data_IF_459795159076
#
_entry.id   IF_459795159076
#
_cell.length_a   1.000
_cell.length_b   1.000
_cell.length_c   1.000
_cell.angle_alpha   90.00
_cell.angle_beta   90.00
_cell.angle_gamma   90.00
#
_symmetry.space_group_name_H-M   'P 1'
#
loop_
_entity.id
_entity.type
_entity.pdbx_description
1 polymer ?
#
# COMPACT_ATOMS: atom_id res chain seq x y z
N UNK A 1 4.93 -53.76 -17.40
CA UNK A 1 3.55 -53.66 -16.67
C UNK A 1 3.51 -52.66 -15.45
N UNK A 2 2.74 -52.39 -14.93
CA UNK A 2 1.92 -51.41 -15.99
C UNK A 2 1.52 -49.74 -14.98
N UNK A 3 2.57 -48.89 -14.44
CA UNK A 3 1.79 -47.40 -15.44
C UNK A 3 0.50 -46.83 -14.63
N UNK A 4 0.48 -45.35 -14.14
CA UNK A 4 -0.37 -44.22 -13.91
C UNK A 4 -1.12 -44.81 -12.32
N UNK A 5 -0.91 -43.21 -11.62
CA UNK A 5 -1.43 -42.51 -11.97
C UNK A 5 -1.33 -41.55 -10.34
N UNK A 6 -0.82 -40.40 -10.05
CA UNK A 6 -1.13 -38.67 -10.95
C UNK A 6 -2.13 -38.30 -10.36
N UNK A 7 -2.07 -38.26 -8.83
CA UNK A 7 -2.71 -37.15 -8.00
C UNK A 7 -2.56 -35.71 -7.90
N UNK A 8 -3.17 -34.85 -8.51
CA UNK A 8 -2.99 -33.01 -9.28
C UNK A 8 -3.22 -32.26 -7.91
N UNK A 9 -2.18 -31.18 -7.86
CA UNK A 9 -2.74 -30.09 -6.19
C UNK A 9 -4.03 -29.84 -6.02
N UNK A 10 -4.23 -29.80 -6.96
CA UNK A 10 -6.00 -29.61 -6.62
C UNK A 10 -6.80 -30.45 -5.50
N UNK A 11 -6.48 -31.22 -4.68
CA UNK A 11 -6.85 -31.79 -3.60
C UNK A 11 -6.37 -31.71 -2.35
N UNK A 12 -5.33 -30.56 -1.95
CA UNK A 12 -5.00 -29.97 -1.06
C UNK A 12 -5.81 -28.99 -0.67
N UNK A 13 -6.76 -28.33 -1.91
CA UNK A 13 -7.44 -27.08 -1.36
C UNK A 13 -9.13 -27.39 -0.62
N UNK A 14 -9.27 -28.90 -0.59
CA UNK A 14 -10.43 -29.45 -0.66
C UNK A 14 -10.43 -29.74 0.80
N UNK A 15 -9.55 -30.14 1.76
CA UNK A 15 -9.05 -29.73 3.05
C UNK A 15 -9.29 -28.93 3.63
N UNK A 16 -8.68 -28.04 3.35
CA UNK A 16 -8.28 -26.47 3.80
C UNK A 16 -9.46 -25.88 4.27
N UNK A 17 -10.71 -26.31 3.32
CA UNK A 17 -12.10 -25.78 3.24
C UNK A 17 -13.19 -26.30 4.28
N UNK A 18 -12.60 -27.41 4.50
CA UNK A 18 -13.69 -28.27 5.76
C UNK A 18 -13.39 -27.55 7.59
N UNK A 19 -12.41 -27.11 8.00
CA UNK A 19 -11.70 -26.32 9.20
C UNK A 19 -12.25 -25.04 9.77
N UNK A 20 -12.97 -24.16 9.03
CA UNK A 20 -13.28 -23.19 9.57
C UNK A 20 -14.96 -23.20 9.75
N UNK A 21 -15.30 -23.74 11.28
CA UNK A 21 -16.36 -23.56 11.68
C UNK A 21 -15.99 -24.49 13.14
N UNK A 22 -15.67 -22.89 14.49
CA UNK A 22 -15.67 -23.36 15.55
C UNK A 22 -14.16 -23.30 16.17
N UNK A 23 -13.45 -22.18 16.06
CA UNK A 23 -13.41 -21.76 17.71
C UNK A 23 -11.22 -22.59 18.00
N UNK A 24 -10.81 -23.33 17.25
CA UNK A 24 -10.00 -23.71 17.82
C UNK A 24 -8.25 -23.52 16.97
N UNK A 25 -7.51 -22.41 17.51
CA UNK A 25 -6.34 -21.99 17.01
C UNK A 25 -5.18 -22.04 18.05
N UNK A 26 -4.09 -22.87 18.41
CA UNK A 26 -2.88 -22.06 17.81
C UNK A 26 -1.91 -23.65 17.76
N UNK A 27 -2.48 -24.96 17.88
CA UNK A 27 -1.72 -25.88 17.08
C UNK A 27 -1.69 -25.98 15.52
N UNK A 28 -2.59 -25.56 14.71
CA UNK A 28 -3.16 -26.11 13.53
C UNK A 28 -1.94 -25.30 12.85
N UNK A 29 -0.93 -24.08 13.03
CA UNK A 29 -0.57 -23.24 12.15
C UNK A 29 1.07 -24.28 12.30
N UNK A 30 1.37 -24.42 13.56
CA UNK A 30 2.57 -25.43 13.34
C UNK A 30 2.67 -26.53 12.64
N UNK A 31 1.67 -27.23 12.00
CA UNK A 31 0.56 -28.23 11.00
C UNK A 31 0.97 -28.15 9.85
N UNK A 32 0.28 -27.39 9.32
CA UNK A 32 0.07 -26.59 8.05
C UNK A 32 1.03 -25.69 7.13
N UNK A 33 2.43 -25.14 8.49
CA UNK A 33 3.44 -24.42 7.50
C UNK A 33 4.87 -25.77 7.41
N UNK A 34 4.63 -27.02 7.52
CA UNK A 34 5.33 -28.10 7.49
C UNK A 34 6.70 -27.95 8.17
N UNK A 35 5.97 -27.21 9.46
CA UNK A 35 7.49 -26.99 10.09
C UNK A 35 7.85 -28.13 11.23
N UNK A 36 7.11 -29.10 11.16
CA UNK A 36 7.16 -30.51 12.43
C UNK A 36 8.69 -31.33 11.88
N UNK A 37 8.76 -31.35 10.37
CA UNK A 37 9.83 -32.25 9.96
C UNK A 37 11.20 -31.36 10.11
N UNK A 38 11.69 -30.20 10.12
CA UNK A 38 12.84 -29.51 10.65
C UNK A 38 12.82 -28.63 11.72
N UNK A 39 11.78 -29.04 12.83
CA UNK A 39 12.11 -28.25 13.98
C UNK A 39 11.09 -28.89 15.38
N UNK A 40 12.22 -29.32 16.40
CA UNK A 40 11.91 -29.39 17.40
C UNK A 40 12.04 -28.49 18.75
N UNK A 41 10.86 -27.88 19.28
CA UNK A 41 11.14 -26.91 20.09
C UNK A 41 11.06 -28.04 21.82
N UNK A 42 11.67 -27.68 22.50
CA UNK A 42 11.51 -28.23 23.99
C UNK A 42 9.67 -28.18 24.62
N UNK A 43 9.40 -29.14 25.11
CA UNK A 43 7.72 -29.19 25.51
C UNK A 43 7.78 -28.03 26.08
N UNK A 44 8.65 -27.06 26.86
CA UNK A 44 8.17 -25.98 28.29
C UNK A 44 8.12 -24.71 27.04
N UNK A 45 8.95 -25.18 26.45
CA UNK A 45 8.83 -23.66 24.72
C UNK A 45 7.46 -23.48 24.17
N UNK A 46 7.26 -25.06 23.72
CA UNK A 46 5.89 -25.01 23.14
C UNK A 46 4.21 -24.67 24.42
N UNK A 47 4.59 -24.72 25.36
CA UNK A 47 3.45 -24.92 26.43
C UNK A 47 3.58 -23.04 26.99
N UNK A 48 4.80 -22.80 27.15
CA UNK A 48 4.93 -21.13 26.94
C UNK A 48 4.63 -20.42 25.99
N UNK A 49 4.54 -20.49 24.40
CA UNK A 49 3.99 -19.92 23.38
C UNK A 49 2.26 -20.24 23.51
N UNK A 50 2.05 -21.44 24.21
CA UNK A 50 0.62 -21.64 24.31
C UNK A 50 -0.23 -20.97 25.02
N UNK A 51 0.48 -20.58 26.04
CA UNK A 51 0.60 -19.63 27.14
C UNK A 51 -0.09 -18.12 26.94
N UNK A 52 0.99 -17.45 25.93
CA UNK A 52 0.71 -16.58 25.57
C UNK A 52 -0.09 -16.17 24.61
N UNK A 53 -0.47 -17.19 23.62
CA UNK A 53 -1.41 -17.13 22.70
C UNK A 53 -2.87 -17.49 22.62
N UNK A 54 -3.36 -18.04 24.02
CA UNK A 54 -4.28 -17.95 24.42
C UNK A 54 -4.90 -16.89 25.66
N UNK A 55 -5.93 -16.39 24.87
CA UNK A 55 -6.92 -14.88 25.40
C UNK A 55 -7.48 -15.32 26.79
N UNK A 56 -7.35 -14.25 27.61
CA UNK A 56 -7.63 -14.70 28.90
C UNK A 56 -9.16 -14.79 29.07
N UNK A 57 -10.01 -15.87 29.83
CA UNK A 57 -11.05 -15.95 30.46
C UNK A 57 -12.48 -15.21 30.26
N UNK A 58 -11.70 -13.86 30.65
CA UNK A 58 -12.90 -12.83 30.05
C UNK A 58 -12.09 -12.28 29.21
N UNK A 59 -11.47 -12.03 27.93
CA UNK A 59 -11.29 -11.87 26.60
C UNK A 59 -12.16 -13.02 25.95
N UNK A 60 -12.12 -14.10 25.82
CA UNK A 60 -13.02 -15.19 25.30
C UNK A 60 -14.46 -15.52 26.07
N UNK A 61 -15.36 -14.86 27.19
CA UNK A 61 -16.52 -14.56 27.37
C UNK A 61 -16.85 -13.22 26.66
N UNK A 62 -16.03 -12.38 26.71
CA UNK A 62 -16.53 -11.20 26.12
C UNK A 62 -16.41 -11.04 24.12
N UNK A 63 -15.50 -11.75 23.91
CA UNK A 63 -16.33 -12.43 22.48
C UNK A 63 -17.04 -13.02 22.41
N UNK A 64 -17.73 -13.94 23.12
CA UNK A 64 -18.65 -15.32 23.09
C UNK A 64 -19.83 -14.34 23.15
N UNK A 65 -20.13 -13.56 23.96
CA UNK A 65 -21.05 -12.22 24.06
C UNK A 65 -20.99 -11.84 23.01
N UNK A 66 -20.02 -11.14 22.94
CA UNK A 66 -19.72 -10.14 21.35
C UNK A 66 -20.93 -11.06 20.57
N UNK A 67 -20.72 -12.19 20.09
CA UNK A 67 -21.01 -13.31 19.08
C UNK A 67 -22.37 -13.00 19.06
N UNK A 68 -22.83 -13.55 20.83
CA UNK A 68 -24.51 -13.96 20.39
C UNK A 68 -25.03 -13.01 20.58
N UNK A 69 -24.54 -11.50 20.81
CA UNK A 69 -25.54 -10.03 20.33
C UNK A 69 -25.27 -9.75 18.89
N UNK A 70 -24.31 -10.03 18.18
CA UNK A 70 -24.49 -9.46 16.60
C UNK A 70 -25.48 -10.59 15.84
N UNK A 71 -25.22 -12.38 16.71
CA UNK A 71 -26.59 -13.20 16.12
C UNK A 71 -27.87 -13.02 16.74
N UNK A 72 -27.89 -12.01 17.34
CA UNK A 72 -29.33 -12.09 17.97
C UNK A 72 -29.52 -10.50 17.80
N UNK A 73 -28.46 -9.86 16.27
CA UNK A 73 -29.69 -8.99 15.67
C UNK A 73 -29.93 -7.08 16.11
N UNK A 74 -29.01 -7.40 17.48
CA UNK A 74 -29.14 -6.16 18.82
C UNK A 74 -28.27 -5.32 18.32
N UNK A 75 -27.97 -4.31 17.53
CA UNK A 75 -27.06 -3.11 17.12
C UNK A 75 -27.79 -2.16 17.61
N UNK A 76 -27.13 -1.58 19.34
CA UNK A 76 -27.44 -0.33 20.20
C UNK A 76 -26.05 -0.08 19.66
N UNK A 77 -25.99 1.33 19.95
CA UNK A 77 -24.62 2.34 20.45
C UNK A 77 -24.39 1.70 21.78
N UNK A 78 -25.02 1.46 22.56
CA UNK A 78 -24.63 0.89 24.03
C UNK A 78 -24.05 -0.93 23.59
N UNK A 79 -24.36 -1.32 23.02
CA UNK A 79 -23.46 -2.79 22.53
C UNK A 79 -22.13 -2.50 22.42
N UNK A 80 -21.83 -1.69 21.49
CA UNK A 80 -20.55 -0.92 21.52
C UNK A 80 -19.47 -0.58 22.12
N UNK A 81 -20.39 0.04 23.59
CA UNK A 81 -19.57 0.25 24.66
C UNK A 81 -19.10 -1.17 25.43
N UNK A 82 -20.25 -2.44 25.38
CA UNK A 82 -19.99 -3.87 26.01
C UNK A 82 -19.00 -4.38 25.45
N UNK A 83 -18.82 -3.77 23.70
CA UNK A 83 -18.11 -4.75 22.80
C UNK A 83 -16.06 -4.39 22.88
N UNK A 84 -15.59 -3.16 23.90
CA UNK A 84 -14.63 -2.67 23.68
C UNK A 84 -14.03 -3.58 24.62
N UNK A 85 -12.37 -4.39 24.12
CA UNK A 85 -11.80 -4.78 25.19
C UNK A 85 -11.26 -4.35 26.50
N UNK A 86 -11.30 -4.89 27.53
CA UNK A 86 -10.56 -4.02 28.55
C UNK A 86 -9.70 -3.83 28.11
N UNK A 87 -9.40 -2.34 28.38
CA UNK A 87 -7.79 -1.45 28.33
C UNK A 87 -7.01 -1.85 29.43
N UNK A 88 -7.19 -3.17 29.72
CA UNK A 88 -6.26 -3.51 31.34
C UNK A 88 -6.10 -5.34 31.14
N UNK A 89 -5.61 -5.60 30.13
CA UNK A 89 -5.39 -7.06 29.94
C UNK A 89 -4.03 -7.29 31.32
N UNK A 90 -4.34 -7.60 32.09
CA UNK A 90 -2.68 -7.75 33.26
C UNK A 90 -1.68 -9.07 32.56
N UNK A 91 -0.53 -7.73 32.58
CA UNK A 91 0.61 -8.81 32.40
C UNK A 91 0.89 -10.40 32.23
N UNK A 92 0.49 -10.96 31.28
CA UNK A 92 0.75 -12.47 31.54
C UNK A 92 2.20 -13.19 32.48
N UNK A 93 2.52 -13.22 33.41
CA UNK A 93 3.49 -13.94 34.73
C UNK A 93 3.87 -15.14 33.75
N UNK A 94 5.01 -15.09 32.99
CA UNK A 94 5.69 -16.26 32.46
C UNK A 94 7.03 -16.34 33.90
N UNK A 95 6.96 -18.05 33.98
CA UNK A 95 7.91 -18.05 35.12
C UNK A 95 9.41 -17.47 34.84
N UNK A 96 10.06 -17.43 35.49
CA UNK A 96 11.62 -17.48 35.23
C UNK A 96 12.14 -18.66 34.43
N UNK A 97 11.99 -19.63 34.80
CA UNK A 97 12.06 -20.83 33.69
C UNK A 97 11.98 -20.84 32.37
N UNK A 98 10.66 -20.05 32.47
CA UNK A 98 9.87 -20.14 30.81
C UNK A 98 11.15 -19.15 30.00
N UNK A 99 11.30 -18.09 30.60
CA UNK A 99 12.09 -16.99 30.13
C UNK A 99 13.57 -17.38 29.82
N UNK A 100 13.85 -18.60 30.70
CA UNK A 100 15.18 -18.27 30.69
C UNK A 100 15.37 -20.12 29.53
N UNK A 101 14.31 -20.60 29.06
CA UNK A 101 14.17 -21.79 28.41
C UNK A 101 14.10 -21.14 26.89
N UNK A 102 13.46 -19.73 27.01
CA UNK A 102 13.01 -19.02 25.65
C UNK A 102 14.54 -18.35 25.32
N UNK A 103 14.96 -17.40 26.42
CA UNK A 103 16.81 -17.35 26.51
C UNK A 103 17.67 -18.38 25.75
N UNK A 104 17.76 -19.40 26.33
CA UNK A 104 18.53 -20.78 25.56
C UNK A 104 18.12 -20.94 24.33
N UNK A 105 16.91 -20.73 24.14
CA UNK A 105 16.46 -21.14 22.27
C UNK A 105 16.72 -20.19 21.58
N UNK A 106 16.82 -18.88 21.74
CA UNK A 106 17.47 -18.06 21.15
C UNK A 106 18.80 -17.74 21.24
N UNK A 107 19.75 -18.24 21.89
CA UNK A 107 21.29 -18.06 21.59
C UNK A 107 21.61 -19.00 20.67
N UNK A 108 20.76 -20.07 20.34
CA UNK A 108 20.59 -20.94 19.54
C UNK A 108 21.13 -21.25 17.79
N UNK A 109 19.64 -19.73 17.72
CA UNK A 109 19.90 -19.59 16.76
C UNK A 109 20.60 -18.23 15.78
N UNK A 110 20.03 -18.10 14.56
CA UNK A 110 20.88 -17.04 13.48
C UNK A 110 20.58 -15.61 13.96
N UNK A 111 21.34 -14.70 14.28
CA UNK A 111 20.71 -13.56 14.44
C UNK A 111 20.03 -12.93 13.60
N UNK A 112 20.58 -13.57 12.05
CA UNK A 112 19.92 -12.34 11.29
C UNK A 112 18.43 -13.42 10.30
N UNK A 113 17.48 -14.31 11.42
CA UNK A 113 16.79 -14.43 11.04
C UNK A 113 15.33 -13.60 11.38
N UNK A 114 14.61 -12.95 10.58
CA UNK A 114 13.78 -11.83 10.29
C UNK A 114 12.76 -11.91 11.23
N UNK A 115 12.16 -13.58 10.96
CA UNK A 115 11.07 -14.16 11.69
C UNK A 115 11.18 -14.35 13.02
N UNK A 116 12.13 -14.97 13.93
CA UNK A 116 12.53 -14.96 14.90
C UNK A 116 12.45 -13.27 15.64
N UNK A 117 12.92 -12.64 15.40
CA UNK A 117 12.98 -11.28 15.27
C UNK A 117 11.51 -10.61 15.71
N UNK A 118 10.70 -10.77 15.06
CA UNK A 118 9.23 -10.77 14.94
C UNK A 118 8.23 -11.46 15.93
N UNK A 119 8.72 -12.63 16.08
CA UNK A 119 8.13 -13.04 17.45
C UNK A 119 8.93 -12.76 18.72
N UNK A 120 9.91 -12.62 18.40
CA UNK A 120 10.38 -11.55 19.76
C UNK A 120 9.77 -10.85 20.09
N UNK A 121 9.80 -9.66 19.26
CA UNK A 121 9.01 -8.25 19.29
C UNK A 121 7.63 -8.92 20.16
N UNK A 122 7.00 -9.39 20.07
CA UNK A 122 5.64 -9.79 20.50
C UNK A 122 5.79 -10.03 22.18
N UNK A 123 6.86 -10.83 21.91
CA UNK A 123 6.75 -11.65 23.57
C UNK A 123 7.39 -10.73 24.64
N UNK A 124 8.39 -10.06 23.85
CA UNK A 124 8.62 -8.58 25.01
C UNK A 124 7.33 -7.74 24.68
N UNK A 125 6.64 -7.52 24.30
CA UNK A 125 5.55 -6.60 24.95
C UNK A 125 5.06 -7.26 25.70
N UNK A 126 4.77 -8.24 25.06
CA UNK A 126 3.56 -9.28 25.76
C UNK A 126 3.62 -9.45 27.63
N UNK A 127 4.98 -9.71 27.70
CA UNK A 127 5.84 -10.01 28.99
C UNK A 127 6.14 -8.70 29.95
N UNK A 128 5.77 -7.23 29.16
CA UNK A 128 6.08 -5.91 29.75
C UNK A 128 7.93 -5.47 29.58
N UNK A 129 8.66 -6.28 28.58
CA UNK A 129 9.56 -6.23 28.47
C UNK A 129 10.16 -5.00 27.45
N UNK A 130 10.02 -4.25 27.73
CA UNK A 130 9.65 -2.58 26.84
C UNK A 130 10.64 -2.68 26.10
N UNK A 131 11.69 -2.48 27.24
CA UNK A 131 13.39 -1.96 26.18
C UNK A 131 13.81 -3.39 24.94
N UNK A 132 13.55 -4.17 25.48
CA UNK A 132 14.13 -5.67 24.95
C UNK A 132 13.42 -5.48 23.60
N UNK A 133 12.23 -5.32 23.84
CA UNK A 133 11.19 -5.02 22.99
C UNK A 133 12.07 -4.29 21.24
N UNK A 134 11.73 -2.64 22.00
CA UNK A 134 12.39 -1.72 21.40
C UNK A 134 13.91 -2.18 20.24
N UNK A 135 14.85 -2.92 21.35
CA UNK A 135 15.79 -3.62 20.81
C UNK A 135 15.81 -4.07 19.26
N UNK A 136 14.45 -5.45 19.90
CA UNK A 136 14.30 -6.34 18.69
C UNK A 136 13.97 -5.49 17.55
N UNK A 137 12.94 -4.55 17.39
CA UNK A 137 12.53 -3.72 16.37
C UNK A 137 13.08 -2.71 15.60
N UNK A 138 14.33 -2.23 16.33
CA UNK A 138 15.50 -1.81 15.73
C UNK A 138 16.37 -2.31 15.04
N UNK A 139 16.51 -3.71 15.24
CA UNK A 139 17.24 -4.52 14.52
C UNK A 139 16.36 -5.18 13.16
N UNK A 140 15.00 -5.72 13.38
CA UNK A 140 13.86 -5.67 12.39
C UNK A 140 13.99 -4.59 10.86
N UNK A 141 14.03 -3.05 11.74
CA UNK A 141 14.46 -2.38 10.95
C UNK A 141 15.91 -1.70 10.11
N UNK A 142 16.53 -2.31 10.90
CA UNK A 142 18.09 -2.45 9.92
C UNK A 142 18.14 -3.54 8.70
N UNK A 143 17.23 -4.46 8.93
CA UNK A 143 17.57 -5.75 8.54
C UNK A 143 16.39 -5.61 7.05
N UNK A 144 15.49 -4.44 7.18
CA UNK A 144 14.02 -4.47 6.09
C UNK A 144 14.21 -3.17 5.48
N UNK A 145 14.07 -2.95 4.06
CA UNK A 145 13.41 -1.40 4.06
C UNK A 145 12.33 -1.28 4.03
N UNK A 146 11.46 -1.83 4.40
CA UNK A 146 9.54 -2.01 4.83
C UNK A 146 9.54 -3.47 5.93
N UNK A 147 8.74 -2.91 6.66
CA UNK A 147 8.64 -3.57 7.63
C UNK A 147 7.33 -4.41 7.50
N UNK A 148 7.05 -5.83 7.44
CA UNK A 148 5.71 -6.05 7.52
C UNK A 148 4.50 -5.73 8.38
N UNK A 149 3.12 -5.50 8.01
CA UNK A 149 2.54 -5.02 8.70
C UNK A 149 2.28 -5.59 10.10
N UNK A 150 2.18 -6.86 9.97
CA UNK A 150 2.30 -7.66 11.81
C UNK A 150 3.31 -6.97 12.59
N UNK A 151 4.47 -6.36 11.95
CA UNK A 151 5.44 -5.62 12.99
C UNK A 151 5.50 -3.97 13.56
N UNK A 152 4.57 -3.39 11.93
CA UNK A 152 4.05 -2.28 12.53
C UNK A 152 3.28 -2.11 13.38
N UNK A 153 2.33 -3.20 13.54
CA UNK A 153 1.30 -3.42 14.77
C UNK A 153 2.27 -3.31 16.02
N UNK A 154 3.30 -4.62 15.94
CA UNK A 154 3.25 -4.82 17.30
C UNK A 154 4.11 -3.27 17.46
N UNK A 155 4.99 -2.63 17.02
CA UNK A 155 5.99 -1.46 17.37
C UNK A 155 5.08 -0.46 17.78
N UNK A 156 3.68 -0.60 17.31
CA UNK A 156 2.39 0.50 17.86
C UNK A 156 1.96 0.08 19.42
N UNK A 157 1.78 -1.65 19.42
CA UNK A 157 1.34 -1.25 21.03
C UNK A 157 2.47 -1.53 21.71
N UNK A 158 4.26 -1.52 21.17
CA UNK A 158 4.71 -1.12 22.32
C UNK A 158 5.02 0.42 22.60
N UNK A 159 4.92 1.23 21.82
CA UNK A 159 4.48 2.38 21.74
C UNK A 159 3.85 3.02 22.97
N UNK A 160 2.43 2.50 22.53
CA UNK A 160 1.68 2.76 23.76
C UNK A 160 2.17 2.34 24.97
N UNK A 161 2.19 1.20 24.84
CA UNK A 161 2.92 0.78 26.20
C UNK A 161 3.77 1.25 26.73
N UNK A 162 5.04 1.85 26.06
CA UNK A 162 5.92 3.00 26.73
C UNK A 162 5.45 4.07 27.16
N UNK A 163 4.48 4.53 26.39
CA UNK A 163 3.91 5.71 26.91
C UNK A 163 4.72 6.96 25.94
N UNK A 164 5.27 5.91 25.06
CA UNK A 164 5.87 7.30 24.08
C UNK A 164 5.25 6.82 22.81
N UNK A 165 4.15 7.57 22.42
CA UNK A 165 3.06 7.83 21.25
C UNK A 165 3.67 8.57 20.61
N UNK A 166 5.28 9.73 20.98
CA UNK A 166 5.92 10.22 20.16
C UNK A 166 6.75 9.71 19.52
N UNK A 167 6.68 8.11 19.64
CA UNK A 167 7.82 7.25 19.16
C UNK A 167 6.91 6.45 17.70
N UNK A 168 5.34 6.59 17.90
CA UNK A 168 5.10 5.62 16.77
C UNK A 168 5.16 6.17 15.63
N UNK A 169 5.39 5.47 14.49
CA UNK A 169 6.26 5.81 13.29
C UNK A 169 4.71 6.77 13.04
N UNK A 170 5.22 7.74 12.45
CA UNK A 170 4.20 9.30 11.88
C UNK A 170 3.36 8.47 10.85
N UNK A 171 1.92 8.21 10.66
CA UNK A 171 1.31 7.83 9.62
C UNK A 171 1.00 9.48 8.99
N UNK A 172 1.70 10.21 9.65
CA UNK A 172 1.48 11.96 9.19
C UNK A 172 2.16 12.63 9.36
N UNK A 173 2.79 13.42 8.38
CA UNK A 173 4.26 14.39 7.90
C UNK A 173 4.04 15.48 9.48
N UNK A 174 5.56 15.80 9.87
CA UNK A 174 5.12 17.12 10.60
C UNK A 174 5.41 18.16 10.64
N UNK A 175 4.52 18.98 11.14
CA UNK A 175 3.95 20.45 10.88
C UNK A 175 5.53 21.14 11.63
N UNK A 176 6.02 21.96 10.65
CA UNK A 176 7.51 23.06 10.81
C UNK A 176 6.39 24.25 11.31
N UNK A 177 6.45 24.89 12.38
CA UNK A 177 6.29 26.34 12.62
C UNK A 177 7.31 27.18 12.13
N UNK A 178 6.90 28.33 11.14
CA UNK A 178 7.91 29.42 11.13
C UNK A 178 7.41 30.52 11.45
N UNK A 179 7.70 31.58 12.08
CA UNK A 179 6.67 32.74 11.79
C UNK A 179 6.68 33.57 10.51
N UNK A 180 5.76 33.92 10.25
CA UNK A 180 5.63 34.88 8.82
C UNK A 180 4.41 36.11 8.95
N UNK A 181 4.73 37.32 9.32
CA UNK A 181 3.98 38.14 9.67
C UNK A 181 2.57 38.42 8.86
N UNK A 182 1.80 38.76 9.77
CA UNK A 182 0.18 38.71 9.11
C UNK A 182 0.46 40.33 8.38
N UNK A 183 -1.29 40.14 7.48
CA UNK A 183 -1.93 40.83 7.09
C UNK A 183 -1.70 41.15 5.26
N UNK A 184 -2.84 41.76 4.83
CA UNK A 184 -4.24 40.35 4.99
C UNK A 184 -4.99 40.32 3.43
N UNK A 185 -6.19 39.27 3.18
CA UNK A 185 -7.26 39.41 2.60
C UNK A 185 -7.60 38.79 1.23
N UNK A 186 -8.01 37.75 1.04
CA UNK A 186 -9.25 37.24 0.37
C UNK A 186 -9.07 36.69 -1.19
N UNK A 187 -8.01 35.70 -0.82
CA UNK A 187 -7.97 34.83 -1.59
C UNK A 187 -8.91 33.55 -1.29
N UNK A 188 -10.15 33.09 -1.84
CA UNK A 188 -10.87 31.99 -1.54
C UNK A 188 -9.75 30.96 -1.46
N UNK A 189 -9.50 29.85 -0.85
CA UNK A 189 -9.11 28.66 -0.83
C UNK A 189 -9.45 27.59 -2.18
N UNK A 190 -8.52 27.75 -3.20
CA UNK A 190 -8.33 26.83 -3.87
C UNK A 190 -8.06 25.26 -3.43
N UNK A 191 -9.24 24.81 -3.21
CA UNK A 191 -9.21 23.36 -2.33
C UNK A 191 -9.28 22.78 -3.41
N UNK A 192 -8.10 21.53 -4.01
CA UNK A 192 -7.70 21.03 -5.28
C UNK A 192 -9.14 19.77 -4.83
N UNK A 193 -10.01 19.74 -5.52
CA UNK A 193 -10.83 18.04 -5.30
C UNK A 193 -10.67 17.12 -6.25
N UNK A 194 -10.14 16.37 -6.28
CA UNK A 194 -10.60 14.81 -7.06
C UNK A 194 -12.02 14.23 -7.03
N UNK A 195 -12.35 14.53 -7.90
CA UNK A 195 -13.55 13.33 -8.45
C UNK A 195 -12.92 12.03 -9.30
N UNK A 196 -13.62 11.77 -8.12
CA UNK A 196 -13.41 9.95 -8.92
C UNK A 196 -14.45 9.77 -9.85
N UNK A 197 -15.00 9.46 -10.43
CA UNK A 197 -16.52 8.82 -11.51
C UNK A 197 -16.20 7.28 -11.81
N UNK A 198 -17.21 6.15 -11.23
CA UNK A 198 -17.06 4.91 -11.57
C UNK A 198 -18.30 4.71 -11.83
N UNK A 199 -18.56 4.08 -13.15
CA UNK A 199 -19.76 3.61 -13.67
C UNK A 199 -20.50 4.46 -14.00
N UNK A 200 -22.29 3.93 -13.96
CA UNK A 200 -23.77 4.97 -13.74
C UNK A 200 -23.84 6.10 -13.48
N UNK A 201 -22.56 6.95 -12.84
CA UNK A 201 -22.34 8.28 -12.44
C UNK A 201 -22.19 8.54 -10.85
N UNK A 202 -21.96 7.49 -10.08
CA UNK A 202 -21.36 7.84 -8.40
C UNK A 202 -19.96 8.76 -9.02
N UNK A 203 -20.13 9.81 -8.14
CA UNK A 203 -19.56 10.96 -8.28
C UNK A 203 -18.68 11.24 -6.99
N UNK A 204 -17.78 10.55 -6.39
CA UNK A 204 -17.07 10.59 -5.01
C UNK A 204 -15.86 11.70 -5.04
N UNK A 205 -16.36 12.95 -4.06
CA UNK A 205 -15.39 14.06 -4.20
C UNK A 205 -14.84 14.02 -2.75
N UNK A 206 -13.20 14.22 -3.23
CA UNK A 206 -12.25 14.03 -2.20
C UNK A 206 -11.19 15.40 -2.11
N UNK A 207 -11.16 15.91 -0.75
CA UNK A 207 -9.64 16.88 -0.71
C UNK A 207 -8.54 16.58 -0.42
N UNK A 208 -7.71 17.62 -0.83
CA UNK A 208 -6.72 17.12 -0.69
C UNK A 208 -5.62 17.42 0.44
N UNK A 209 -5.91 16.46 1.53
CA UNK A 209 -5.50 16.07 2.30
C UNK A 209 -4.93 14.57 2.25
N UNK A 210 -3.97 14.28 3.24
CA UNK A 210 -3.10 13.06 3.42
C UNK A 210 -3.54 12.27 3.75
N UNK A 211 -4.68 11.98 4.21
CA UNK A 211 -5.49 11.32 4.83
C UNK A 211 -6.38 10.70 4.10
N UNK A 212 -6.76 10.88 3.15
CA UNK A 212 -8.04 10.85 1.95
C UNK A 212 -7.22 10.04 0.63
N UNK A 213 -5.58 9.98 0.76
CA UNK A 213 -4.80 9.65 -0.29
C UNK A 213 -5.30 8.11 -0.31
N UNK A 214 -5.25 7.40 0.55
CA UNK A 214 -5.33 6.04 0.58
C UNK A 214 -6.85 5.37 0.67
N UNK A 215 -7.96 6.20 0.67
CA UNK A 215 -9.40 6.06 0.60
C UNK A 215 -9.60 6.14 -0.88
N UNK A 216 -9.15 7.34 -1.73
CA UNK A 216 -8.78 7.40 -3.27
C UNK A 216 -8.32 6.38 -3.86
N UNK A 217 -7.26 6.13 -2.87
CA UNK A 217 -6.52 4.12 -3.86
C UNK A 217 -7.30 3.40 -3.59
N UNK A 218 -8.12 3.22 -2.89
CA UNK A 218 -9.37 2.19 -2.05
C UNK A 218 -10.27 2.29 -3.42
N UNK A 219 -10.79 3.27 -3.59
CA UNK A 219 -11.37 3.69 -4.39
C UNK A 219 -11.69 3.54 -5.72
N UNK A 220 -10.30 3.83 -6.38
CA UNK A 220 -9.76 3.65 -8.30
C UNK A 220 -9.70 2.21 -8.09
N UNK A 221 -8.93 1.36 -6.81
CA UNK A 221 -9.22 -0.63 -7.05
C UNK A 221 -9.91 -1.25 -7.08
N UNK A 222 -11.12 -0.21 -6.58
CA UNK A 222 -12.49 -0.86 -6.09
C UNK A 222 -13.16 -0.64 -7.49
N UNK A 223 -13.44 0.28 -7.84
CA UNK A 223 -13.77 0.94 -9.19
C UNK A 223 -13.50 -0.23 -10.27
N UNK A 224 -11.64 0.07 -10.65
CA UNK A 224 -11.03 -1.02 -11.85
C UNK A 224 -11.24 -2.18 -11.58
N UNK A 225 -11.54 -3.03 -10.23
CA UNK A 225 -11.84 -4.27 -10.31
C UNK A 225 -13.08 -4.65 -10.18
N UNK A 226 -14.08 -3.72 -10.15
CA UNK A 226 -15.66 -3.68 -10.74
C UNK A 226 -15.92 -4.11 -11.79
N UNK A 227 -14.61 -3.82 -12.97
CA UNK A 227 -14.86 -4.01 -14.43
C UNK A 227 -15.60 -2.58 -14.64
N UNK A 228 -15.79 -1.88 -14.70
CA UNK A 228 -16.55 -0.33 -14.45
C UNK A 228 -15.47 0.66 -14.86
N UNK A 229 -15.91 1.76 -16.06
CA UNK A 229 -14.74 2.84 -16.41
C UNK A 229 -14.89 3.61 -15.14
N UNK A 230 -13.05 3.77 -14.63
CA UNK A 230 -12.79 4.78 -14.01
C UNK A 230 -12.55 6.31 -14.31
N UNK A 231 -12.83 7.26 -13.87
CA UNK A 231 -12.16 8.40 -14.42
C UNK A 231 -11.58 9.45 -13.40
N UNK A 232 -10.66 9.75 -12.95
CA UNK A 232 -10.24 10.84 -12.15
C UNK A 232 -10.20 12.14 -12.61
N UNK A 233 -10.78 12.90 -12.16
CA UNK A 233 -10.89 14.16 -12.79
C UNK A 233 -9.93 15.37 -11.36
N UNK A 234 -9.26 16.18 -12.04
CA UNK A 234 -8.40 16.77 -10.80
C UNK A 234 -8.81 18.30 -11.44
N UNK A 235 -9.27 19.01 -10.68
CA UNK A 235 -10.00 20.26 -10.55
C UNK A 235 -8.88 21.22 -10.80
N UNK A 236 -8.20 22.05 -11.25
CA UNK A 236 -7.64 22.89 -11.32
C UNK A 236 -6.00 22.32 -12.11
N UNK A 237 -5.52 23.29 -12.37
CA UNK A 237 -4.13 23.02 -13.00
C UNK A 237 -3.19 22.82 -12.13
N UNK A 238 -3.28 22.87 -10.66
CA UNK A 238 -1.87 22.99 -9.68
C UNK A 238 -0.98 21.49 -9.80
N UNK A 239 0.28 21.86 -9.86
CA UNK A 239 1.21 20.70 -9.84
C UNK A 239 1.08 19.85 -8.74
N UNK A 240 0.89 20.51 -7.41
CA UNK A 240 0.54 19.88 -6.19
C UNK A 240 -0.57 18.40 -6.52
N UNK A 241 -2.06 19.01 -6.99
CA UNK A 241 -2.75 17.97 -7.07
C UNK A 241 -2.87 17.25 -8.25
N UNK A 242 -1.72 17.72 -9.26
CA UNK A 242 -1.46 16.40 -10.46
C UNK A 242 -0.45 15.47 -9.82
N UNK A 243 1.01 16.08 -9.33
CA UNK A 243 1.87 14.88 -7.90
C UNK A 243 0.65 14.35 -7.62
N UNK A 244 -0.18 14.31 -6.40
CA UNK A 244 -0.95 13.70 -5.98
C UNK A 244 -1.92 12.42 -6.60
N UNK A 245 -2.62 13.03 -8.03
CA UNK A 245 -2.98 11.99 -8.76
C UNK A 245 -2.09 10.98 -9.40
N UNK A 246 -1.01 11.34 -9.93
CA UNK A 246 0.03 10.11 -9.99
C UNK A 246 0.89 9.15 -9.28
N UNK A 247 0.96 9.81 -7.69
CA UNK A 247 1.06 9.55 -6.52
C UNK A 247 -0.44 8.03 -6.51
N UNK A 248 -1.31 8.43 -6.26
CA UNK A 248 -2.66 7.57 -6.34
C UNK A 248 -2.63 6.32 -6.90
N UNK A 249 -2.49 7.05 -8.44
CA UNK A 249 -2.18 6.01 -9.48
C UNK A 249 -1.02 4.95 -9.42
N UNK A 250 0.23 5.23 -9.00
CA UNK A 250 1.37 4.82 -8.59
C UNK A 250 1.41 3.71 -7.67
N UNK A 251 0.34 4.16 -6.58
CA UNK A 251 -0.32 3.29 -5.71
C UNK A 251 -1.09 2.40 -5.84
N UNK A 252 -1.88 2.91 -6.59
CA UNK A 252 -3.14 1.85 -6.82
C UNK A 252 -2.40 0.30 -8.03
N UNK A 253 -1.36 1.15 -9.30
CA UNK A 253 -0.61 0.31 -9.63
C UNK A 253 0.16 -0.92 -8.73
N UNK A 254 0.73 -0.51 -7.87
CA UNK A 254 1.40 -1.72 -7.07
C UNK A 254 0.60 -2.63 -6.29
N UNK A 255 -0.69 -1.92 -5.42
CA UNK A 255 -1.16 -2.96 -4.90
C UNK A 255 -2.23 -3.89 -6.15
N UNK A 256 -2.40 -4.10 -7.10
CA UNK A 256 -2.93 -4.27 -8.40
C UNK A 256 -2.08 -5.42 -8.75
N UNK A 257 -0.60 -4.56 -9.13
CA UNK A 257 0.64 -5.97 -9.33
C UNK A 257 0.33 -7.14 -8.62
N UNK A 258 -0.01 -6.93 -7.13
CA UNK A 258 0.79 -7.55 -5.84
C UNK A 258 -0.24 -8.89 -6.26
N UNK A 259 -1.94 -8.08 -6.51
CA UNK A 259 -2.74 -8.92 -5.97
C UNK A 259 -3.59 -9.84 -7.59
N UNK A 260 -3.24 -9.44 -8.59
CA UNK A 260 -4.05 -9.40 -9.95
C UNK A 260 -3.32 -9.52 -10.75
N UNK A 261 -1.98 -9.33 -11.13
CA UNK A 261 -1.29 -9.47 -12.34
C UNK A 261 -1.59 -8.12 -13.02
N UNK A 262 -2.75 -7.17 -13.36
CA UNK A 262 -3.18 -6.07 -13.88
C UNK A 262 -1.80 -5.24 -13.73
N UNK A 263 -2.17 -4.47 -14.85
CA UNK A 263 -1.41 -2.80 -14.94
C UNK A 263 -2.66 -1.75 -15.60
N UNK A 264 -2.46 -0.85 -14.78
CA UNK A 264 -3.17 0.27 -14.95
C UNK A 264 -2.39 0.81 -15.72
N UNK A 265 -3.42 1.23 -16.88
CA UNK A 265 -2.77 2.13 -18.11
C UNK A 265 -3.73 3.35 -18.04
N UNK A 266 -2.91 4.90 -17.79
CA UNK A 266 -4.13 6.11 -17.85
C UNK A 266 -3.85 6.52 -19.15
N UNK A 267 -4.84 7.35 -19.48
CA UNK A 267 -5.01 8.30 -20.46
C UNK A 267 -5.58 9.02 -20.13
N UNK A 268 -4.67 10.46 -20.13
CA UNK A 268 -4.83 11.66 -20.19
C UNK A 268 -5.45 12.75 -21.18
N UNK A 269 -6.81 13.60 -20.57
CA UNK A 269 -6.85 14.40 -21.63
C UNK A 269 -6.97 15.61 -20.59
N UNK A 270 -6.99 16.81 -21.11
CA UNK A 270 -7.05 17.93 -20.63
C UNK A 270 -7.71 18.99 -21.27
N UNK A 271 -8.49 18.86 -20.24
CA UNK A 271 -10.35 19.78 -20.42
C UNK A 271 -9.60 21.49 -20.64
N UNK A 272 -9.97 22.13 -21.13
CA UNK A 272 -9.55 23.73 -21.07
C UNK A 272 -10.66 24.42 -20.85
N UNK A 273 -11.46 25.20 -20.06
CA UNK A 273 -11.82 26.27 -19.97
C UNK A 273 -11.73 27.23 -20.66
N UNK A 274 -12.52 27.96 -21.98
CA UNK A 274 -11.53 28.69 -22.90
C UNK A 274 -11.45 30.05 -21.98
N UNK A 275 -13.42 30.28 -21.39
CA UNK A 275 -13.47 31.35 -20.51
C UNK A 275 -12.71 31.49 -19.05
N UNK A 276 -12.72 30.51 -18.42
CA UNK A 276 -11.89 30.46 -16.96
C UNK A 276 -10.54 29.25 -17.14
N UNK A 277 -9.55 29.83 -17.56
CA UNK A 277 -8.56 28.72 -17.29
C UNK A 277 -7.94 28.10 -15.96
N UNK A 278 -9.00 28.76 -14.38
CA UNK A 278 -8.71 28.26 -13.34
C UNK A 278 -9.13 26.72 -13.22
N UNK A 279 -10.41 26.96 -13.93
CA UNK A 279 -11.50 25.75 -14.26
C UNK A 279 -11.25 24.54 -15.08
N UNK A 280 -9.63 24.84 -16.04
CA UNK A 280 -9.58 23.95 -16.47
C UNK A 280 -9.33 22.62 -15.64
N UNK A 281 -9.49 21.27 -16.12
CA UNK A 281 -9.07 19.91 -15.95
C UNK A 281 -7.86 19.41 -16.25
N UNK A 282 -7.96 18.44 -15.42
CA UNK A 282 -6.89 16.80 -16.19
C UNK A 282 -8.20 15.68 -15.80
N UNK A 283 -8.46 14.93 -16.66
CA UNK A 283 -9.26 13.50 -16.84
C UNK A 283 -8.61 12.79 -17.12
N UNK A 284 -8.17 11.60 -16.24
CA UNK A 284 -7.69 10.31 -16.68
C UNK A 284 -8.94 9.09 -16.97
N UNK A 285 -8.82 8.75 -17.80
CA UNK A 285 -9.30 7.14 -17.88
C UNK A 285 -8.29 6.57 -17.78
N UNK A 286 -8.79 5.16 -17.10
CA UNK A 286 -8.08 4.05 -16.24
C UNK A 286 -8.58 3.36 -16.85
N UNK A 287 -7.83 1.80 -17.56
CA UNK A 287 -8.28 0.97 -17.86
C UNK A 287 -7.21 -0.44 -17.45
N UNK A 288 -7.62 -1.13 -16.68
CA UNK A 288 -6.99 -2.78 -16.43
C UNK A 288 -6.53 -3.57 -17.65
N UNK A 289 -5.39 -2.85 -18.06
CA UNK A 289 -4.85 -4.51 -18.97
C UNK A 289 -4.12 -5.41 -18.64
N UNK A 290 -4.34 -7.16 -18.85
CA UNK A 290 -3.80 -8.34 -18.16
C UNK A 290 -1.93 -7.51 -18.52
N UNK A 291 -1.22 -8.37 -17.36
CA UNK A 291 0.35 -7.92 -17.35
C UNK A 291 0.82 -9.68 -17.54
N UNK A 292 1.60 -9.58 -18.00
CA UNK A 292 2.53 -8.60 -19.46
C UNK A 292 1.78 -8.91 -20.67
N UNK A 293 0.72 -8.24 -21.23
CA UNK A 293 0.30 -8.33 -22.52
C UNK A 293 1.73 -8.34 -23.87
N UNK A 294 1.57 -9.58 -24.14
CA UNK A 294 2.89 -9.70 -25.15
C UNK A 294 2.68 -9.16 -26.20
N UNK A 295 2.02 -7.75 -26.67
CA UNK A 295 2.18 -7.19 -27.54
C UNK A 295 2.57 -6.19 -26.75
N UNK A 296 2.29 -5.65 -26.01
CA UNK A 296 3.23 -4.18 -25.40
C UNK A 296 4.52 -3.72 -25.41
N UNK A 297 5.47 -4.79 -25.67
CA UNK A 297 6.64 -4.94 -24.63
C UNK A 297 7.43 -5.62 -25.98
N UNK A 298 7.32 -6.58 -26.58
CA UNK A 298 8.40 -7.13 -27.61
C UNK A 298 9.41 -5.70 -28.27
N UNK A 299 10.12 -5.84 -27.50
CA UNK A 299 11.63 -5.45 -27.71
C UNK A 299 11.91 -3.95 -27.99
N UNK A 300 10.76 -3.23 -27.96
CA UNK A 300 11.32 -1.60 -27.93
C UNK A 300 12.58 -1.14 -27.03
N UNK A 301 13.81 -0.66 -27.07
CA UNK A 301 14.41 0.06 -26.33
C UNK A 301 13.52 0.76 -25.40
N UNK A 302 13.46 1.12 -24.29
CA UNK A 302 13.25 2.15 -23.39
C UNK A 302 13.90 3.35 -23.17
N UNK A 303 13.70 4.48 -23.97
CA UNK A 303 14.21 5.55 -23.40
C UNK A 303 13.98 6.64 -22.02
N UNK A 304 14.82 6.65 -21.26
CA UNK A 304 14.73 7.32 -20.00
C UNK A 304 14.99 9.02 -20.49
N UNK A 305 14.27 9.50 -19.95
CA UNK A 305 14.44 11.37 -20.07
C UNK A 305 13.71 11.72 -18.04
N UNK A 306 14.65 12.82 -18.17
CA UNK A 306 14.24 13.11 -16.79
C UNK A 306 13.87 14.75 -16.49
N UNK A 307 12.70 14.85 -16.33
CA UNK A 307 11.79 16.24 -15.86
C UNK A 307 12.21 16.76 -15.10
N UNK A 308 12.75 18.15 -15.29
CA UNK A 308 12.50 19.11 -13.99
C UNK A 308 11.38 20.07 -14.19
N UNK A 309 11.68 20.94 -12.98
CA UNK A 309 10.15 21.74 -12.69
C UNK A 309 10.59 23.11 -13.61
N UNK A 310 11.49 23.25 -14.13
CA UNK A 310 11.75 24.16 -15.19
C UNK A 310 11.54 23.88 -16.83
N UNK A 311 11.56 22.70 -17.08
CA UNK A 311 11.54 21.69 -18.20
C UNK A 311 9.85 22.28 -19.03
N UNK A 312 10.17 22.40 -20.73
CA UNK A 312 9.03 23.40 -20.77
C UNK A 312 8.29 21.75 -21.41
N UNK A 313 6.96 21.85 -20.90
CA UNK A 313 5.96 20.79 -21.64
C UNK A 313 6.06 20.44 -22.95
N UNK A 314 6.54 21.30 -23.77
CA UNK A 314 6.46 21.53 -25.66
C UNK A 314 7.81 20.41 -25.86
N UNK A 315 8.77 20.41 -24.62
CA UNK A 315 10.35 19.43 -24.95
C UNK A 315 9.74 18.12 -24.67
N UNK A 316 9.00 18.21 -23.58
CA UNK A 316 8.81 16.61 -23.12
C UNK A 316 7.95 16.01 -24.19
N UNK A 317 7.12 16.94 -24.71
CA UNK A 317 6.17 16.11 -25.88
C UNK A 317 6.90 16.27 -26.84
N UNK A 318 8.25 16.86 -27.45
CA UNK A 318 8.93 16.29 -28.99
C UNK A 318 9.93 15.12 -28.29
N UNK A 319 10.07 15.22 -26.92
CA UNK A 319 10.90 14.25 -26.92
C UNK A 319 9.69 12.79 -26.81
N UNK A 320 9.12 12.56 -26.54
CA UNK A 320 8.28 11.50 -26.16
C UNK A 320 7.76 11.35 -28.15
N UNK A 321 6.99 11.90 -28.79
CA UNK A 321 7.16 11.77 -29.70
C UNK A 321 8.12 11.36 -30.51
N UNK A 322 9.44 12.06 -31.05
CA UNK A 322 10.65 11.31 -31.19
C UNK A 322 10.58 9.69 -31.05
N UNK A 323 10.70 9.63 -29.47
CA UNK A 323 10.83 7.73 -29.50
C UNK A 323 9.75 7.17 -30.14
N UNK A 324 8.89 8.00 -30.03
CA UNK A 324 7.53 7.22 -30.16
C UNK A 324 7.80 6.71 -31.90
N UNK A 325 8.08 7.49 -32.58
CA UNK A 325 8.24 7.18 -34.33
C UNK A 325 9.72 6.31 -34.56
N UNK A 326 10.60 6.36 -33.60
CA UNK A 326 11.39 5.58 -33.26
C UNK A 326 10.98 4.14 -33.30
N UNK A 327 9.98 3.76 -32.58
CA UNK A 327 9.63 2.53 -32.00
C UNK A 327 10.23 2.61 -31.07
N UNK A 328 10.45 3.58 -30.18
CA UNK A 328 10.69 3.40 -28.93
C UNK A 328 9.34 3.34 -28.16
N UNK A 329 10.02 3.14 -26.70
CA UNK A 329 9.35 3.57 -25.13
C UNK A 329 9.86 4.66 -24.85
N UNK A 330 9.11 5.44 -24.03
CA UNK A 330 10.04 6.29 -23.24
C UNK A 330 9.74 6.52 -21.62
N UNK A 331 10.20 6.58 -20.58
CA UNK A 331 10.14 6.44 -19.67
C UNK A 331 10.63 8.06 -19.22
N UNK A 332 9.10 8.60 -18.45
CA UNK A 332 9.63 10.32 -18.01
C UNK A 332 10.07 9.84 -16.45
N UNK A 333 10.99 10.34 -15.71
CA UNK A 333 11.27 10.64 -14.52
C UNK A 333 10.79 12.16 -13.88
N UNK A 334 10.34 12.10 -12.82
CA UNK A 334 9.68 13.58 -12.10
C UNK A 334 10.12 13.49 -10.83
N UNK A 335 10.80 14.02 -9.97
CA UNK A 335 10.74 14.10 -8.60
C UNK A 335 9.83 15.49 -7.98
N UNK A 336 9.89 16.45 -8.49
CA UNK A 336 9.04 17.28 -7.76
C UNK A 336 7.70 17.44 -8.33
N UNK A 337 6.81 18.10 -7.59
CA UNK A 337 5.09 18.59 -8.47
C UNK A 337 5.54 18.85 -9.47
N UNK A 338 6.02 20.38 -9.44
CA UNK A 338 6.21 20.84 -10.92
C UNK A 338 6.75 20.44 -11.88
N UNK A 339 7.71 19.17 -11.92
CA UNK A 339 8.04 18.48 -12.60
C UNK A 339 7.58 17.61 -13.46
N UNK A 340 6.42 16.74 -12.17
CA UNK A 340 5.27 15.78 -12.48
C UNK A 340 4.43 16.92 -13.40
N UNK A 341 4.17 17.88 -12.97
CA UNK A 341 3.11 18.49 -14.24
C UNK A 341 3.78 19.03 -14.98
N UNK A 342 4.50 19.05 -15.36
CA UNK A 342 4.71 19.82 -16.55
C UNK A 342 5.18 18.53 -17.55
N UNK A 343 5.51 17.32 -17.08
CA UNK A 343 6.13 15.41 -17.56
C UNK A 343 4.48 15.52 -18.18
N UNK A 344 3.42 15.63 -17.43
CA UNK A 344 2.08 15.19 -17.74
C UNK A 344 1.24 15.86 -18.78
N UNK A 345 1.69 17.42 -18.68
CA UNK A 345 1.02 18.63 -19.53
C UNK A 345 2.13 18.02 -20.91
N UNK A 346 3.34 17.71 -21.19
CA UNK A 346 3.99 17.04 -22.03
C UNK A 346 3.50 16.18 -22.84
N UNK A 347 3.05 15.14 -22.12
CA UNK A 347 2.04 13.75 -22.31
C UNK A 347 1.24 14.28 -22.89
N UNK A 348 0.54 14.93 -22.28
CA UNK A 348 -1.41 15.32 -23.05
C UNK A 348 -0.55 15.73 -24.85
N UNK A 349 -0.14 16.93 -24.71
CA UNK A 349 0.93 17.36 -26.01
C UNK A 349 1.21 17.07 -26.66
N UNK A 350 1.99 15.65 -26.60
CA UNK A 350 2.81 14.52 -26.79
C UNK A 350 1.28 13.95 -27.97
N UNK A 351 0.61 13.25 -27.10
CA UNK A 351 -0.54 12.57 -27.04
C UNK A 351 -1.19 13.19 -28.54
N UNK A 352 -1.35 14.31 -28.19
CA UNK A 352 -2.03 15.24 -29.11
C UNK A 352 -1.51 15.15 -31.21
N UNK A 353 0.04 15.58 -30.41
CA UNK A 353 0.72 15.08 -31.55
C UNK A 353 0.50 14.12 -32.50
N UNK A 354 0.83 12.90 -31.59
CA UNK A 354 1.06 11.13 -32.03
C UNK A 354 -0.27 11.05 -32.68
N UNK A 355 -1.36 11.33 -32.06
CA UNK A 355 -2.82 11.32 -32.83
C UNK A 355 -2.60 11.40 -34.20
N UNK A 356 -2.15 12.73 -34.49
CA UNK A 356 -1.94 12.98 -35.97
C UNK A 356 -0.86 11.93 -36.54
N UNK A 357 -0.20 11.29 -36.25
CA UNK A 357 0.30 10.28 -36.92
C UNK A 357 -0.13 9.14 -37.00
N UNK A 358 -1.65 8.94 -36.28
CA UNK A 358 -2.52 7.98 -36.57
C UNK A 358 -1.62 7.03 -35.41
N UNK A 359 -1.17 6.65 -34.26
CA UNK A 359 -0.50 6.50 -33.13
C UNK A 359 -1.06 7.12 -31.53
N UNK A 360 -1.78 6.46 -31.11
CA UNK A 360 -2.52 6.72 -29.27
C UNK A 360 -1.59 6.46 -28.32
N UNK A 361 -1.49 7.05 -27.37
CA UNK A 361 -0.08 7.15 -26.63
C UNK A 361 -0.77 6.65 -24.86
N UNK A 362 -0.30 6.05 -24.12
CA UNK A 362 -1.19 5.66 -23.10
C UNK A 362 0.41 5.44 -21.65
N UNK A 363 0.03 6.21 -20.37
CA UNK A 363 1.28 6.07 -19.49
C UNK A 363 0.70 5.28 -18.12
N UNK A 364 2.42 4.32 -18.17
CA UNK A 364 1.79 3.28 -16.51
C UNK A 364 2.48 3.87 -15.33
N UNK A 365 1.88 4.57 -14.56
CA UNK A 365 2.11 5.52 -13.68
C UNK A 365 3.13 4.21 -12.43
N UNK A 366 4.24 4.25 -12.32
CA UNK A 366 5.10 3.52 -11.26
C UNK A 366 6.26 4.30 -10.35
N UNK A 367 6.09 3.97 -9.23
CA UNK A 367 6.70 4.50 -8.31
C UNK A 367 8.32 4.10 -7.58
N UNK A 368 9.60 4.56 -8.50
CA UNK A 368 10.85 3.75 -8.07
C UNK A 368 11.77 4.32 -7.04
N UNK A 369 11.70 3.84 -6.02
CA UNK A 369 12.18 4.21 -4.93
C UNK A 369 14.09 4.21 -4.93
N UNK A 370 14.16 3.53 -6.02
CA UNK A 370 15.46 3.83 -6.21
C UNK A 370 16.56 4.60 -6.64
N UNK A 371 15.84 5.77 -7.09
CA UNK A 371 16.40 7.31 -7.30
C UNK A 371 16.97 8.01 -5.88
N UNK A 372 18.50 7.93 -5.74
CA UNK A 372 19.18 8.74 -4.99
C UNK A 372 18.84 8.24 -3.75
N UNK A 373 19.78 7.42 -3.33
CA UNK A 373 20.38 6.73 -1.52
C UNK A 373 20.70 8.03 -0.96
N UNK A 374 20.15 9.47 -1.07
CA UNK A 374 21.01 10.84 -0.19
C UNK A 374 19.73 11.51 -0.11
N UNK A 375 18.71 11.33 -0.97
CA UNK A 375 17.50 12.13 -0.37
C UNK A 375 16.21 10.80 -0.40
N UNK A 376 15.63 10.75 0.23
CA UNK A 376 14.25 9.71 -0.12
C UNK A 376 12.93 10.43 -0.54
N UNK A 377 12.94 10.81 -1.69
CA UNK A 377 12.36 11.09 -2.95
C UNK A 377 12.01 10.77 -3.82
N UNK A 378 10.65 9.57 -3.76
CA UNK A 378 10.23 8.80 -4.89
C UNK A 378 10.09 9.35 -5.76
N UNK A 379 10.61 8.96 -6.83
CA UNK A 379 10.41 9.72 -8.26
C UNK A 379 9.25 8.87 -9.28
N UNK A 380 8.37 9.77 -9.26
CA UNK A 380 7.31 9.81 -10.08
C UNK A 380 8.16 8.96 -11.88
N UNK A 381 7.52 7.77 -12.05
CA UNK A 381 8.12 7.07 -12.95
C UNK A 381 7.07 7.29 -13.89
N UNK A 382 6.97 7.78 -15.64
CA UNK A 382 5.54 7.79 -16.28
C UNK A 382 6.11 6.85 -17.51
N UNK A 383 6.10 5.56 -17.41
CA UNK A 383 6.24 4.87 -18.65
C UNK A 383 5.33 5.26 -19.64
N UNK A 384 5.63 5.58 -20.83
CA UNK A 384 4.77 6.02 -22.07
C UNK A 384 5.04 4.94 -23.07
N UNK A 385 3.85 4.50 -23.39
CA UNK A 385 3.80 3.20 -24.78
C UNK A 385 2.73 3.28 -25.63
N UNK A 386 3.30 3.59 -27.04
CA UNK A 386 2.45 3.65 -28.11
C UNK A 386 1.60 2.27 -28.33
N UNK A 387 0.28 2.87 -29.24
CA UNK A 387 -0.23 1.82 -29.46
C UNK A 387 -1.41 2.40 -30.68
N UNK A 388 -0.99 1.57 -31.65
CA UNK A 388 -1.25 1.64 -33.10
C UNK A 388 -2.78 1.35 -33.09
N UNK A 389 -3.60 2.65 -33.45
CA UNK A 389 -5.31 2.43 -33.72
C UNK A 389 -5.43 1.40 -35.00
N UNK A 390 -6.27 0.15 -35.00
CA UNK A 390 -6.59 -0.74 -35.82
C UNK A 390 -7.28 -0.15 -36.73
#
# INVERSE_FOLDING_TARGET
>A
TTESSGLSDSTLDLVLMAHIKEGEWPLTLLQVAGLRSTYRASPDVQQGLARLCNCSPSEQEARSRAHTLQQAGLSSPETAKLLSPPNTAEPVSLSETEVANYRKWLRARDPKDQHQRAILLWVCIRTGRLREGLQHYLLLRAMESTLSPRVTEAFGTLCTRLGREDLMPCLSPPSVDVPLHASPSNAASCISLFRIKTGDNQVQEFQEDDSDARAVVGAVVQGLLSGEPVFITVVGLLASSQYQMVRVLASSQVYLEERSQVTITACTEMILDANKPEHSEVQVSLSLLPFPSEHIYEQSDILEYKVGSTTPPKSVAKAIVSCIRGGYSCRLQALAPEAVAQAIEGFVIGRAIAKRDSVDIFFVPSCNSRLDVAKEHAALEILVLPVKRA
#
